data_IF_370750137578
#
_entry.id   IF_370750137578
#
_cell.length_a   1.000
_cell.length_b   1.000
_cell.length_c   1.000
_cell.angle_alpha   90.00
_cell.angle_beta   90.00
_cell.angle_gamma   90.00
#
_symmetry.space_group_name_H-M   'P 1'
#
loop_
_entity.id
_entity.type
_entity.pdbx_description
1 polymer ?
#
# COMPACT_ATOMS: atom_id res chain seq x y z
N UNK A 1 -31.39 88.03 -5.57
CA UNK A 1 -30.41 87.17 -5.40
C UNK A 1 -30.90 85.71 -5.46
N UNK A 2 -30.84 84.92 -5.72
CA UNK A 2 -31.51 83.83 -6.15
C UNK A 2 -30.04 82.47 -6.16
N UNK A 3 -30.22 82.15 -4.34
CA UNK A 3 -28.63 81.21 -4.29
C UNK A 3 -29.00 79.45 -5.42
N UNK A 4 -28.25 79.29 -6.15
CA UNK A 4 -28.36 78.03 -6.62
C UNK A 4 -27.49 76.71 -5.93
N UNK A 5 -28.62 75.70 -5.35
CA UNK A 5 -28.20 74.84 -4.57
C UNK A 5 -28.40 73.80 -5.83
N UNK A 6 -26.32 73.09 -5.90
CA UNK A 6 -25.88 72.01 -6.48
C UNK A 6 -26.07 70.94 -5.99
N UNK A 7 -27.03 70.05 -6.10
CA UNK A 7 -26.94 68.42 -5.84
C UNK A 7 -25.76 67.48 -6.70
N UNK A 8 -25.54 67.03 -6.03
CA UNK A 8 -24.57 65.93 -6.75
C UNK A 8 -25.34 64.29 -6.62
N UNK A 9 -25.42 63.98 -7.13
CA UNK A 9 -25.63 62.44 -7.05
C UNK A 9 -24.89 61.34 -6.59
N UNK A 10 -24.49 60.99 -5.48
CA UNK A 10 -23.80 59.96 -5.03
C UNK A 10 -23.92 58.58 -5.61
N UNK A 11 -22.58 58.22 -6.02
CA UNK A 11 -22.68 57.19 -6.88
C UNK A 11 -22.33 55.59 -5.84
N UNK A 12 -23.30 55.13 -5.38
CA UNK A 12 -22.60 53.94 -4.94
C UNK A 12 -22.20 52.94 -5.76
N UNK A 13 -20.65 52.11 -5.20
CA UNK A 13 -19.89 51.69 -6.39
C UNK A 13 -19.91 50.31 -5.19
N UNK A 14 -20.93 49.19 -5.61
CA UNK A 14 -21.12 47.96 -5.32
C UNK A 14 -19.80 47.15 -5.50
N UNK A 15 -18.76 46.80 -4.75
CA UNK A 15 -17.61 46.02 -4.47
C UNK A 15 -18.12 44.81 -4.35
N UNK A 16 -18.31 43.92 -5.57
CA UNK A 16 -18.80 42.65 -5.25
C UNK A 16 -17.40 41.56 -4.98
N UNK A 17 -17.85 41.33 -3.71
CA UNK A 17 -16.40 40.02 -3.08
C UNK A 17 -16.97 38.99 -4.34
N UNK A 18 -16.32 38.69 -5.06
CA UNK A 18 -16.42 37.68 -5.88
C UNK A 18 -15.84 36.36 -4.69
N UNK A 19 -16.52 35.81 -4.15
CA UNK A 19 -15.69 34.43 -3.42
C UNK A 19 -15.03 33.25 -4.22
N UNK A 20 -14.02 33.48 -4.48
CA UNK A 20 -13.41 32.29 -5.44
C UNK A 20 -13.52 31.20 -4.43
N UNK A 21 -14.65 29.96 -4.56
CA UNK A 21 -14.43 28.80 -4.07
C UNK A 21 -13.41 27.86 -4.57
N UNK A 22 -12.67 27.89 -3.65
CA UNK A 22 -11.06 27.17 -3.92
C UNK A 22 -11.49 26.15 -3.91
N UNK A 23 -11.88 25.36 -5.10
CA UNK A 23 -12.17 23.71 -5.28
C UNK A 23 -11.94 22.90 -5.09
N UNK A 24 -11.37 21.69 -3.77
CA UNK A 24 -11.21 20.29 -3.81
C UNK A 24 -10.87 19.72 -4.56
N UNK A 25 -10.90 19.92 -5.79
CA UNK A 25 -10.49 18.96 -6.46
C UNK A 25 -9.20 18.28 -6.89
N UNK A 26 -7.97 18.62 -5.93
CA UNK A 26 -6.64 18.53 -6.24
C UNK A 26 -6.30 17.04 -5.68
N UNK A 27 -6.94 16.77 -4.10
CA UNK A 27 -7.40 15.71 -3.80
C UNK A 27 -7.69 14.57 -4.19
N UNK A 28 -8.88 14.55 -4.90
CA UNK A 28 -9.24 13.83 -5.39
C UNK A 28 -9.10 13.22 -7.04
N UNK A 29 -8.36 13.76 -7.48
CA UNK A 29 -7.84 13.50 -8.41
C UNK A 29 -6.28 12.75 -8.00
N UNK A 30 -5.70 12.86 -7.07
CA UNK A 30 -4.33 12.61 -6.57
C UNK A 30 -5.19 11.03 -6.19
N UNK A 31 -5.84 11.22 -5.52
CA UNK A 31 -6.53 9.65 -4.48
C UNK A 31 -6.14 8.61 -5.81
N UNK A 32 -7.35 9.21 -7.14
CA UNK A 32 -7.89 8.01 -8.01
C UNK A 32 -6.56 8.12 -8.61
N UNK A 33 -5.30 8.52 -8.88
CA UNK A 33 -4.24 8.62 -9.58
C UNK A 33 -3.47 7.51 -8.91
N UNK A 34 -3.21 7.49 -7.65
CA UNK A 34 -2.85 6.62 -6.48
C UNK A 34 -3.37 5.40 -6.80
N UNK A 35 -4.57 4.63 -7.07
CA UNK A 35 -5.42 3.88 -6.96
C UNK A 35 -4.86 2.94 -8.00
N UNK A 36 -5.20 4.22 -9.49
CA UNK A 36 -5.04 3.11 -10.47
C UNK A 36 -3.43 3.02 -10.82
N UNK A 37 -2.59 3.64 -9.88
CA UNK A 37 -1.21 2.88 -10.01
C UNK A 37 -1.08 1.57 -9.58
N UNK A 38 -1.70 1.76 -8.25
CA UNK A 38 -1.43 0.20 -7.32
C UNK A 38 -2.34 -0.86 -7.82
N UNK A 39 -3.36 -0.74 -9.01
CA UNK A 39 -3.89 -1.76 -9.43
C UNK A 39 -3.12 -2.31 -10.68
N UNK A 40 -2.69 -0.92 -10.93
CA UNK A 40 -1.57 -1.47 -12.44
C UNK A 40 -0.39 -2.04 -12.16
N UNK A 41 0.18 -1.13 -10.68
CA UNK A 41 1.40 -2.51 -10.40
C UNK A 41 0.43 -4.11 -9.64
N UNK A 42 -0.41 -3.79 -9.07
CA UNK A 42 -0.35 -5.18 -8.75
C UNK A 42 -1.15 -6.21 -10.18
N UNK A 43 -1.66 -6.11 -10.86
CA UNK A 43 -2.37 -6.36 -12.03
C UNK A 43 -0.53 -7.48 -12.89
N UNK A 44 0.11 -6.09 -12.60
CA UNK A 44 1.67 -7.07 -13.34
C UNK A 44 2.36 -7.51 -12.95
N UNK A 45 2.41 -7.31 -11.03
CA UNK A 45 2.41 -8.45 -10.12
C UNK A 45 1.91 -9.89 -10.27
N UNK A 46 0.48 -9.88 -10.17
CA UNK A 46 -0.43 -10.98 -10.13
C UNK A 46 0.54 -11.70 -11.20
N UNK A 47 0.45 -11.66 -12.37
CA UNK A 47 1.48 -11.78 -13.81
C UNK A 47 2.27 -12.32 -13.97
N UNK A 48 3.20 -11.91 -13.22
CA UNK A 48 4.89 -12.24 -13.29
C UNK A 48 4.98 -13.75 -12.43
N UNK A 49 5.97 -14.01 -13.74
CA UNK A 49 6.15 -15.21 -13.03
C UNK A 49 7.68 -15.37 -11.64
N UNK A 50 7.56 -14.62 -11.82
CA UNK A 50 8.73 -14.55 -10.80
C UNK A 50 8.34 -14.60 -9.32
N UNK A 51 6.96 -14.20 -9.04
CA UNK A 51 6.40 -13.97 -7.78
C UNK A 51 5.33 -15.29 -7.58
N UNK A 52 5.54 -16.45 -6.67
CA UNK A 52 4.99 -17.05 -6.41
C UNK A 52 3.48 -16.44 -5.00
N UNK A 53 2.49 -16.98 -5.04
CA UNK A 53 1.31 -15.70 -4.22
C UNK A 53 0.98 -17.46 -3.39
N UNK A 54 1.04 -17.69 -1.89
CA UNK A 54 0.71 -18.77 -1.11
C UNK A 54 -0.90 -18.54 -1.18
N UNK A 55 -1.94 -19.55 -2.05
CA UNK A 55 -3.14 -19.38 -1.92
C UNK A 55 -3.99 -19.96 -0.40
N UNK A 56 -3.42 -20.45 0.60
CA UNK A 56 -3.56 -20.60 1.92
C UNK A 56 -2.91 -19.97 2.91
N UNK A 57 -3.35 -19.49 3.80
CA UNK A 57 -2.36 -19.05 5.00
C UNK A 57 -1.36 -20.16 5.83
N UNK A 58 -0.17 -19.10 6.15
CA UNK A 58 1.00 -20.51 6.53
C UNK A 58 0.18 -21.25 7.53
N UNK A 59 -0.81 -21.40 8.32
CA UNK A 59 -1.15 -21.72 8.92
C UNK A 59 -2.18 -23.27 8.21
N UNK A 60 -2.34 -23.14 7.05
CA UNK A 60 -2.92 -23.83 6.30
C UNK A 60 -4.37 -23.73 6.17
N UNK A 61 -4.83 -22.28 7.15
CA UNK A 61 -6.37 -21.78 6.81
C UNK A 61 -6.62 -21.47 5.73
N UNK A 62 -8.08 -21.34 5.38
CA UNK A 62 -8.32 -20.76 4.20
C UNK A 62 -9.62 -19.76 4.52
N UNK A 63 -9.25 -18.37 4.23
CA UNK A 63 -10.51 -17.41 4.75
C UNK A 63 -10.48 -16.14 3.87
N UNK A 64 -9.91 -16.24 2.48
CA UNK A 64 -10.23 -15.40 1.50
C UNK A 64 -9.53 -14.38 1.63
N UNK A 65 -8.56 -13.88 2.60
CA UNK A 65 -7.68 -13.24 2.94
C UNK A 65 -6.04 -13.49 2.95
N UNK A 66 -5.56 -14.76 1.97
CA UNK A 66 -4.76 -15.32 1.37
C UNK A 66 -3.84 -13.84 0.45
N UNK A 67 -2.43 -14.66 0.75
CA UNK A 67 -1.58 -13.41 -0.17
C UNK A 67 -1.87 -13.55 -1.95
N UNK A 68 -2.53 -14.51 -2.43
CA UNK A 68 -3.25 -14.82 -3.45
C UNK A 68 -4.69 -14.29 -3.57
N UNK A 69 -5.27 -14.30 -2.72
CA UNK A 69 -6.57 -13.31 -2.50
C UNK A 69 -6.36 -12.03 -2.70
N UNK A 70 -5.23 -11.36 -1.86
CA UNK A 70 -5.38 -10.09 -1.85
C UNK A 70 -4.70 -9.65 -2.94
N UNK A 71 -3.39 -10.81 -4.00
CA UNK A 71 -2.85 -9.65 -5.15
C UNK A 71 -4.23 -9.56 -6.10
N UNK A 72 -5.28 -11.08 -5.92
CA UNK A 72 -6.14 -10.67 -7.07
C UNK A 72 -7.16 -9.70 -6.93
N UNK A 73 -7.61 -9.12 -5.53
CA UNK A 73 -8.34 -8.14 -5.21
C UNK A 73 -7.53 -6.83 -5.48
N UNK A 74 -6.68 -6.54 -5.13
CA UNK A 74 -5.81 -5.39 -5.65
C UNK A 74 -5.93 -5.26 -6.96
N UNK A 75 -5.52 -6.42 -7.63
CA UNK A 75 -5.94 -6.07 -9.56
C UNK A 75 -6.88 -6.00 -9.78
N UNK A 76 -7.90 -6.43 -9.12
CA UNK A 76 -9.76 -5.62 -9.78
C UNK A 76 -9.75 -4.26 -9.28
N UNK A 77 -8.62 -3.88 -8.54
CA UNK A 77 -9.35 -2.48 -8.19
C UNK A 77 -9.77 -2.24 -6.62
N UNK A 78 -9.66 -3.48 -6.27
CA UNK A 78 -10.53 -3.62 -5.01
C UNK A 78 -9.49 -3.23 -3.42
N UNK A 79 -10.61 -2.88 -2.76
CA UNK A 79 -9.78 -3.33 -1.30
C UNK A 79 -9.69 -4.65 -0.79
N UNK A 80 -8.31 -4.87 -0.39
CA UNK A 80 -8.27 -7.07 0.04
C UNK A 80 -8.95 -7.41 1.66
N UNK A 81 -9.41 -8.11 1.35
CA UNK A 81 -9.62 -8.57 2.34
C UNK A 81 -8.72 -8.84 3.73
N UNK A 82 -9.13 -8.55 5.09
CA UNK A 82 -8.08 -8.70 5.68
C UNK A 82 -8.86 -10.13 6.58
N UNK A 83 -7.69 -10.76 7.59
CA UNK A 83 -8.08 -12.12 8.42
C UNK A 83 -8.91 -11.74 9.28
N UNK A 84 -9.69 -12.59 9.50
CA UNK A 84 -10.63 -11.77 11.14
C UNK A 84 -10.78 -13.11 12.49
N UNK A 85 -9.37 -13.91 12.55
CA UNK A 85 -8.85 -14.77 13.16
C UNK A 85 -7.62 -13.93 13.75
N UNK A 86 -7.88 -14.60 15.09
CA UNK A 86 -6.82 -14.35 16.21
C UNK A 86 -6.81 -13.09 16.51
N UNK A 87 -5.61 -12.14 16.13
CA UNK A 87 -5.68 -10.61 16.57
C UNK A 87 -5.94 -9.91 15.81
N UNK A 88 -5.95 -10.46 14.09
CA UNK A 88 -6.58 -9.85 12.99
C UNK A 88 -8.00 -9.12 13.03
N UNK A 89 -8.00 -7.92 12.40
CA UNK A 89 -9.54 -7.44 12.58
C UNK A 89 -10.96 -7.28 11.67
N UNK A 90 -10.09 -8.01 10.84
CA UNK A 90 -11.21 -8.54 9.63
C UNK A 90 -11.85 -7.56 8.75
N UNK A 91 -12.54 -7.26 8.27
CA UNK A 91 -12.48 -6.07 7.37
C UNK A 91 -11.78 -5.69 5.98
N UNK A 92 -11.42 -4.44 5.57
CA UNK A 92 -10.70 -5.00 4.48
C UNK A 92 -9.96 -3.47 3.86
N UNK A 93 -8.99 -3.60 3.29
CA UNK A 93 -7.98 -2.39 3.47
C UNK A 93 -7.20 -2.41 1.80
N UNK A 94 -6.98 -0.92 1.80
CA UNK A 94 -6.04 -0.48 0.29
C UNK A 94 -4.92 -1.06 0.89
N UNK A 95 -4.30 -1.94 -0.78
CA UNK A 95 -2.91 -2.17 -0.46
C UNK A 95 -1.94 -0.57 -0.93
N UNK A 96 -1.30 -0.50 -0.13
CA UNK A 96 -0.10 1.00 -0.33
C UNK A 96 0.58 0.31 -1.62
N UNK A 97 0.48 1.85 -2.68
CA UNK A 97 1.04 1.55 -3.80
C UNK A 97 2.62 1.07 -3.59
N UNK A 98 3.14 2.53 -2.69
CA UNK A 98 4.47 2.21 -2.50
C UNK A 98 5.25 0.86 -2.65
N UNK A 99 4.06 0.17 -1.84
CA UNK A 99 4.59 -1.34 -1.59
C UNK A 99 4.75 -2.59 -2.73
N UNK A 100 3.17 -2.25 -2.97
CA UNK A 100 3.25 -2.83 -4.72
C UNK A 100 4.39 -2.10 -6.03
N UNK A 101 4.85 -1.18 -5.97
CA UNK A 101 5.80 -0.87 -6.92
C UNK A 101 7.19 -1.17 -6.38
N UNK A 102 7.67 -1.40 -5.10
CA UNK A 102 8.70 -2.21 -4.73
C UNK A 102 8.90 -3.61 -4.96
N UNK A 103 7.44 -3.95 -4.69
CA UNK A 103 7.64 -5.61 -5.27
C UNK A 103 7.93 -5.71 -6.69
N UNK A 104 7.46 -4.96 -7.16
CA UNK A 104 7.56 -4.69 -8.60
C UNK A 104 8.94 -4.35 -9.22
N UNK A 105 9.53 -3.42 -8.65
CA UNK A 105 10.92 -3.32 -8.99
C UNK A 105 12.06 -4.25 -8.65
N UNK A 106 11.91 -5.33 -7.24
CA UNK A 106 12.79 -6.20 -6.91
C UNK A 106 12.40 -7.20 -7.84
N UNK A 107 11.30 -7.55 -8.76
CA UNK A 107 11.80 -8.75 -9.75
C UNK A 107 12.04 -8.08 -10.86
N UNK A 108 11.95 -6.89 -11.41
CA UNK A 108 12.72 -6.69 -12.25
C UNK A 108 14.11 -6.51 -11.89
N UNK A 109 14.41 -6.42 -10.71
CA UNK A 109 15.97 -6.68 -10.85
C UNK A 109 16.26 -8.18 -10.24
N UNK A 110 15.35 -8.60 -10.55
CA UNK A 110 16.39 -9.99 -10.89
C UNK A 110 15.78 -11.18 -9.58
N UNK A 111 14.86 -10.47 -8.41
CA UNK A 111 14.80 -11.22 -7.50
C UNK A 111 13.10 -12.01 -8.16
N UNK A 112 13.58 -13.35 -7.56
CA UNK A 112 12.24 -13.99 -7.49
C UNK A 112 11.80 -14.37 -6.39
N UNK A 113 10.57 -14.53 -5.51
CA UNK A 113 10.14 -14.78 -4.31
C UNK A 113 8.67 -15.47 -4.04
N UNK A 114 8.62 -16.14 -3.24
CA UNK A 114 7.09 -16.55 -2.41
C UNK A 114 6.71 -15.54 -1.33
N UNK A 115 4.74 -14.84 -1.52
CA UNK A 115 4.97 -13.79 -0.52
C UNK A 115 3.79 -14.99 0.04
N UNK A 116 3.99 -15.15 1.37
CA UNK A 116 2.78 -15.37 1.74
C UNK A 116 2.13 -15.11 2.85
N UNK A 117 2.26 -13.57 3.01
CA UNK A 117 1.21 -12.86 3.82
C UNK A 117 1.14 -11.75 3.44
N UNK A 118 -0.17 -10.23 2.93
CA UNK A 118 -0.10 -9.32 3.04
C UNK A 118 -0.95 -8.38 3.89
N UNK A 119 -2.39 -8.77 3.72
CA UNK A 119 -3.07 -8.15 4.54
C UNK A 119 -3.93 -9.25 5.79
N UNK A 120 -3.75 -10.58 5.20
CA UNK A 120 -4.44 -11.80 5.71
C UNK A 120 -3.35 -12.20 6.74
N UNK A 121 -3.39 -13.38 7.63
CA UNK A 121 -3.45 -14.01 8.80
C UNK A 121 -3.35 -13.11 10.15
N UNK A 122 -2.83 -13.61 10.69
CA UNK A 122 -2.72 -13.57 12.49
C UNK A 122 -1.49 -12.84 12.87
N UNK A 123 -1.22 -11.48 12.95
CA UNK A 123 -0.11 -11.02 13.39
C UNK A 123 -0.18 -9.79 14.75
N UNK A 124 0.43 -8.69 15.87
CA UNK A 124 0.38 -7.99 16.26
C UNK A 124 -0.57 -7.13 16.06
N UNK A 125 -1.65 -6.67 16.75
CA UNK A 125 -2.57 -6.00 16.60
C UNK A 125 -2.22 -4.74 16.21
N UNK A 126 -1.11 -4.00 15.69
CA UNK A 126 -0.95 -3.00 15.57
C UNK A 126 -0.01 -3.15 14.40
N UNK A 127 -0.19 -4.20 13.75
CA UNK A 127 0.87 -5.04 12.23
C UNK A 127 0.42 -3.94 11.34
N UNK A 128 1.24 -3.49 10.64
CA UNK A 128 1.74 -2.74 9.39
C UNK A 128 0.39 -3.72 8.20
N UNK A 129 0.66 -5.25 8.14
CA UNK A 129 -0.07 -6.18 7.78
C UNK A 129 -1.49 -5.34 7.24
N UNK A 130 -2.66 -5.25 8.85
CA UNK A 130 -3.83 -5.17 8.53
C UNK A 130 -3.84 -3.65 8.15
N UNK A 131 -2.72 -2.30 7.97
CA UNK A 131 -2.70 -1.28 7.31
C UNK A 131 -2.64 -1.56 5.46
N UNK A 132 -2.40 -2.47 5.55
CA UNK A 132 -2.15 -2.94 3.47
C UNK A 132 -0.70 -2.29 3.51
N UNK A 133 0.29 -2.06 4.63
CA UNK A 133 1.72 -1.64 4.14
C UNK A 133 2.55 -2.20 4.46
N UNK A 134 2.35 -3.89 4.37
CA UNK A 134 3.76 -4.83 4.33
C UNK A 134 3.12 -6.53 4.07
N UNK A 135 4.37 -6.96 3.90
CA UNK A 135 4.42 -8.18 3.14
C UNK A 135 5.41 -8.86 3.24
N UNK A 136 5.20 -10.04 3.54
CA UNK A 136 5.75 -11.35 4.28
C UNK A 136 6.71 -12.74 2.81
N UNK A 137 7.54 -12.29 3.09
CA UNK A 137 7.99 -14.12 2.16
C UNK A 137 9.16 -14.80 2.60
N UNK A 138 8.46 -15.94 2.21
CA UNK A 138 9.44 -17.33 3.03
C UNK A 138 10.25 -18.18 1.67
N UNK A 139 9.99 -17.82 0.47
CA UNK A 139 11.24 -17.80 -0.53
C UNK A 139 12.18 -16.87 -1.19
N UNK A 140 13.32 -17.06 -1.46
CA UNK A 140 14.12 -16.03 -2.47
C UNK A 140 14.72 -16.45 -3.03
N UNK A 141 14.99 -16.12 -4.66
CA UNK A 141 15.62 -16.95 -5.49
C UNK A 141 15.72 -18.20 -5.53
N UNK A 142 14.43 -18.76 -5.06
CA UNK A 142 14.41 -20.74 -4.90
C UNK A 142 14.89 -20.89 -3.87
N UNK A 143 15.14 -20.54 -2.87
CA UNK A 143 15.64 -21.27 -1.49
C UNK A 143 14.83 -20.52 -0.63
N UNK A 144 14.38 -21.14 0.20
CA UNK A 144 13.67 -21.13 1.98
C UNK A 144 14.72 -20.34 2.52
N UNK A 145 13.88 -19.13 2.55
CA UNK A 145 14.30 -18.06 4.08
C UNK A 145 14.65 -18.71 5.09
N UNK A 146 15.93 -18.29 5.90
CA UNK A 146 16.41 -18.79 6.95
C UNK A 146 18.28 -18.61 7.09
N UNK A 147 18.94 -19.28 8.03
CA UNK A 147 19.97 -17.86 8.22
C UNK A 147 21.31 -18.68 7.15
N UNK A 148 20.91 -19.92 6.49
CA UNK A 148 21.91 -20.02 5.28
C UNK A 148 21.13 -19.57 4.31
N UNK A 149 20.01 -19.08 4.11
CA UNK A 149 19.95 -18.61 2.91
C UNK A 149 20.59 -17.06 2.59
N UNK A 150 21.62 -17.13 1.44
CA UNK A 150 22.62 -15.81 0.83
C UNK A 150 21.41 -14.42 0.84
N UNK A 151 20.71 -14.89 0.21
CA UNK A 151 20.10 -13.87 -0.77
C UNK A 151 18.90 -13.00 0.48
N UNK A 152 18.22 -13.41 1.43
CA UNK A 152 17.24 -12.56 2.43
C UNK A 152 18.20 -10.50 2.85
N UNK A 153 19.33 -10.53 3.13
CA UNK A 153 20.02 -9.86 3.75
C UNK A 153 19.84 -8.53 2.58
N UNK A 154 20.36 -9.02 1.63
CA UNK A 154 19.95 -8.16 0.20
C UNK A 154 18.68 -7.95 -0.63
N UNK A 155 17.78 -8.91 -0.47
CA UNK A 155 16.45 -8.85 -0.71
C UNK A 155 15.86 -7.40 0.54
N UNK A 156 16.11 -7.52 1.66
CA UNK A 156 15.88 -6.51 2.99
C UNK A 156 16.58 -5.25 2.81
N UNK A 157 17.65 -5.43 2.21
CA UNK A 157 18.32 -4.09 2.21
C UNK A 157 17.67 -3.15 0.92
N UNK A 158 17.57 -3.46 0.02
CA UNK A 158 17.13 -3.18 -1.39
C UNK A 158 15.89 -3.05 -0.81
N UNK A 159 14.60 -3.89 0.12
CA UNK A 159 13.15 -3.14 1.06
C UNK A 159 13.32 -1.59 1.26
N UNK A 160 14.85 -1.36 2.01
CA UNK A 160 15.01 -0.44 3.10
C UNK A 160 14.98 0.75 1.81
N UNK A 161 15.49 0.65 0.92
CA UNK A 161 16.50 1.57 -0.20
C UNK A 161 15.39 1.84 -1.06
N UNK A 162 14.05 1.08 -1.30
CA UNK A 162 12.69 1.26 -1.64
C UNK A 162 11.74 2.20 -0.84
N UNK A 163 11.71 1.89 0.31
CA UNK A 163 11.28 3.13 0.97
C UNK A 163 10.54 2.38 2.25
N UNK A 164 10.98 1.13 2.57
CA UNK A 164 10.32 0.01 3.53
C UNK A 164 11.35 0.67 5.18
N UNK A 165 10.41 1.29 5.63
CA UNK A 165 11.00 1.35 7.39
C UNK A 165 10.61 0.19 8.37
N UNK A 166 10.39 -0.84 8.31
CA UNK A 166 10.51 -1.82 8.99
C UNK A 166 11.07 -3.05 8.34
N UNK A 167 12.17 -3.57 8.82
CA UNK A 167 12.57 -5.31 7.76
C UNK A 167 12.94 -6.24 9.05
N UNK A 168 12.39 -7.32 8.60
CA UNK A 168 12.60 -7.96 9.75
C UNK A 168 12.98 -9.41 8.96
N UNK A 169 14.01 -9.87 9.63
CA UNK A 169 14.48 -11.54 8.95
C UNK A 169 15.20 -12.61 10.11
N UNK A 170 15.77 -13.54 9.60
CA UNK A 170 15.99 -14.74 10.54
C UNK A 170 17.17 -13.81 11.16
N UNK A 171 16.42 -14.08 12.81
CA UNK A 171 18.02 -13.77 13.66
C UNK A 171 16.65 -12.17 14.68
N UNK A 172 15.96 -11.84 13.62
CA UNK A 172 14.52 -10.97 14.76
C UNK A 172 13.46 -12.04 15.10
N UNK A 173 13.04 -11.44 16.63
CA UNK A 173 11.95 -12.79 16.94
C UNK A 173 10.63 -13.08 16.32
N UNK A 174 10.34 -14.21 16.24
CA UNK A 174 9.70 -14.73 15.28
C UNK A 174 9.71 -14.87 14.01
N UNK A 175 10.44 -14.48 13.23
CA UNK A 175 11.31 -14.38 11.76
C UNK A 175 12.18 -15.16 11.04
N UNK A 176 12.38 -16.26 12.01
CA UNK A 176 13.63 -17.18 11.56
C UNK A 176 13.28 -18.16 10.07
N UNK A 177 12.28 -17.78 9.61
CA UNK A 177 11.87 -18.67 8.58
C UNK A 177 11.15 -18.13 7.49
N UNK A 178 10.97 -16.60 7.43
CA UNK A 178 10.54 -15.69 6.54
C UNK A 178 11.11 -14.61 6.68
N UNK A 179 10.89 -13.21 5.44
CA UNK A 179 10.98 -11.91 5.81
C UNK A 179 9.92 -11.42 5.99
N UNK A 180 10.43 -10.04 6.45
CA UNK A 180 8.80 -9.39 6.59
C UNK A 180 9.43 -7.49 6.30
N UNK A 181 8.74 -7.22 5.38
CA UNK A 181 9.17 -5.80 4.33
C UNK A 181 7.67 -4.56 4.72
N UNK A 182 7.80 -3.33 5.82
CA UNK A 182 6.57 -2.53 5.65
C UNK A 182 7.19 -1.07 5.59
N UNK A 183 6.30 -0.54 5.14
CA UNK A 183 6.00 1.02 4.63
C UNK A 183 5.62 1.52 5.74
N UNK A 184 5.61 3.08 6.09
CA UNK A 184 5.45 4.10 7.03
C UNK A 184 4.11 4.24 6.45
N UNK A 185 3.66 4.48 7.92
CA UNK A 185 1.97 5.09 7.91
C UNK A 185 1.68 6.25 7.14
#
# INVERSE_FOLDING_TARGET
MKSLVLILPLFAVLTGIGFVSCGSNGGEKAGKSSIRRATSDATWLKNATQVTWLPRQVSGRYDGASALDNIRQASAGHAVKRSSYGTAPGGYVRLDPRMLRAMKILVKEGFTFRVTAIAGASHSRTSRHYAGLAFDVDFINGQKVGYVNPHWKRFLARCRELGATETLGPGDRAHSTHTHAAWPR
#
